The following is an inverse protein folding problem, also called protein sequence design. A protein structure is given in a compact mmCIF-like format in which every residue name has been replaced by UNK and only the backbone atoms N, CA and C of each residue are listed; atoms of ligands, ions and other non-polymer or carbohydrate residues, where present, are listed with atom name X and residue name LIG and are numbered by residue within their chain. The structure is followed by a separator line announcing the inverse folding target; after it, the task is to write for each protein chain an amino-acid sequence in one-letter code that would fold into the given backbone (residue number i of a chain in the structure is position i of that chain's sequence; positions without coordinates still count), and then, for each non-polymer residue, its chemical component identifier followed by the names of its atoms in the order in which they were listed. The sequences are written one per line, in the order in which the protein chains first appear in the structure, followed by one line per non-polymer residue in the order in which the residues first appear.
data_IF_548824951743
#
_entry.id   IF_548824951743
#
_cell.length_a   1.000
_cell.length_b   1.000
_cell.length_c   1.000
_cell.angle_alpha   90.00
_cell.angle_beta   90.00
_cell.angle_gamma   90.00
#
_symmetry.space_group_name_H-M   'P 1'
#
loop_
_entity.id
_entity.type
_entity.pdbx_description
1 polymer ?
#
# COMPACT_ATOMS: atom_id res chain seq x y z
N UNK A 1 -5.37 14.92 -4.49
CA UNK A 1 -6.12 14.27 -3.30
C UNK A 1 -5.65 13.74 -2.69
N UNK A 2 -6.10 12.85 -1.40
CA UNK A 2 -5.35 11.79 -0.22
C UNK A 2 -6.39 10.76 -0.38
N UNK A 3 -5.40 10.07 -0.08
CA UNK A 3 -6.14 8.95 0.07
C UNK A 3 -5.49 7.52 1.28
N UNK A 4 -6.37 6.76 2.12
CA UNK A 4 -5.60 6.16 3.27
C UNK A 4 -5.83 4.21 3.04
N UNK A 5 -4.51 3.64 2.88
CA UNK A 5 -4.74 2.27 3.09
C UNK A 5 -4.34 1.57 3.86
N UNK A 6 -4.48 0.37 3.88
CA UNK A 6 -4.26 -1.04 5.00
C UNK A 6 -4.03 -1.56 4.12
N UNK A 7 -2.53 -2.31 4.29
CA UNK A 7 -2.04 -3.40 3.61
C UNK A 7 -1.15 -4.25 4.41
N UNK A 8 -0.80 -5.74 4.07
CA UNK A 8 -0.28 -6.27 4.60
C UNK A 8 0.97 -6.81 3.67
N UNK A 9 2.42 -6.39 4.75
CA UNK A 9 3.78 -6.34 4.23
C UNK A 9 4.50 -7.45 5.45
N UNK A 10 5.10 -8.23 4.84
CA UNK A 10 6.04 -9.41 5.59
C UNK A 10 5.13 -9.84 6.80
N UNK A 11 4.05 -10.05 6.92
CA UNK A 11 3.63 -10.28 8.23
C UNK A 11 2.58 -9.50 8.54
N UNK A 12 2.97 -7.95 8.44
CA UNK A 12 2.72 -6.99 9.31
C UNK A 12 2.04 -6.36 8.37
N UNK A 13 0.82 -5.46 9.39
CA UNK A 13 -0.50 -5.31 8.73
C UNK A 13 -0.06 -3.21 8.76
N UNK A 14 -0.06 -2.46 7.64
CA UNK A 14 0.29 -1.30 7.55
C UNK A 14 -0.43 -0.25 7.32
N UNK A 15 -0.50 0.88 7.95
CA UNK A 15 -1.25 2.34 7.27
C UNK A 15 -0.61 3.16 6.68
N UNK A 16 -0.80 3.51 5.52
CA UNK A 16 -0.46 4.60 5.06
C UNK A 16 -1.79 5.73 4.35
N UNK A 17 -0.87 6.35 4.74
CA UNK A 17 -1.84 7.84 4.34
C UNK A 17 -1.09 8.41 2.78
N UNK A 18 -1.43 8.28 2.02
CA UNK A 18 -0.98 8.81 0.15
C UNK A 18 -1.66 10.24 -0.14
N UNK A 19 -0.88 10.59 -0.94
CA UNK A 19 -1.22 11.91 -1.80
C UNK A 19 -1.16 11.18 -3.15
N UNK A 20 -1.77 11.48 -3.99
CA UNK A 20 -2.43 10.84 -5.32
C UNK A 20 -2.71 11.90 -6.23
N UNK A 21 -1.90 12.36 -6.86
CA UNK A 21 -1.96 13.70 -7.98
C UNK A 21 -1.41 13.26 -9.18
N UNK A 22 -1.98 13.50 -10.18
CA UNK A 22 -1.68 13.41 -11.98
C UNK A 22 -0.67 12.11 -12.23
N UNK A 23 -1.18 10.90 -11.43
CA UNK A 23 -0.54 9.91 -11.69
C UNK A 23 0.57 9.61 -11.12
N UNK A 24 0.74 9.95 -9.96
CA UNK A 24 1.81 10.22 -9.07
C UNK A 24 1.23 9.91 -7.41
N UNK A 25 1.41 8.82 -6.61
CA UNK A 25 1.00 8.33 -5.34
C UNK A 25 2.31 8.75 -4.36
N UNK A 26 2.55 9.32 -3.57
CA UNK A 26 3.22 9.84 -2.12
C UNK A 26 2.94 9.65 -0.69
N UNK A 27 3.45 8.37 -0.26
CA UNK A 27 3.38 8.44 1.07
C UNK A 27 3.53 9.90 1.98
N UNK A 28 2.67 9.74 2.70
CA UNK A 28 2.70 11.62 3.65
C UNK A 28 2.84 10.64 5.40
N UNK A 29 2.25 9.43 5.63
CA UNK A 29 2.55 8.96 6.93
C UNK A 29 2.24 7.72 6.67
N UNK A 30 2.65 6.60 7.20
CA UNK A 30 2.76 5.22 8.00
C UNK A 30 2.74 4.96 9.10
N UNK A 31 1.89 3.81 9.41
CA UNK A 31 1.99 3.20 10.73
C UNK A 31 1.77 1.71 10.75
N UNK A 32 1.98 1.09 11.67
CA UNK A 32 1.73 -0.29 11.98
C UNK A 32 0.54 -0.03 12.48
N UNK A 33 -0.36 -1.43 13.16
CA UNK A 33 -1.11 -1.59 13.39
C UNK A 33 -1.43 -1.40 14.97
N UNK A 34 -0.55 -1.50 14.86
CA UNK A 34 0.13 -1.02 16.82
C UNK A 34 0.23 0.57 17.10
N UNK A 35 0.27 0.97 15.76
CA UNK A 35 0.22 2.37 15.40
C UNK A 35 1.68 3.03 15.84
N UNK A 36 2.61 2.49 15.56
CA UNK A 36 4.18 2.73 15.73
C UNK A 36 4.44 3.20 14.66
N UNK A 37 4.90 5.12 14.28
CA UNK A 37 5.09 5.09 13.05
C UNK A 37 6.44 4.73 12.05
N UNK A 38 6.04 4.46 11.10
CA UNK A 38 7.02 3.87 9.99
C UNK A 38 7.60 5.00 9.32
N UNK A 39 8.82 4.58 8.58
CA UNK A 39 9.17 5.67 7.46
C UNK A 39 8.73 5.69 6.35
N UNK A 40 8.05 6.84 6.13
CA UNK A 40 7.05 6.85 4.67
C UNK A 40 7.82 6.76 3.63
N UNK A 41 9.37 6.47 3.26
CA UNK A 41 9.73 6.30 1.75
C UNK A 41 10.14 5.38 1.83
N UNK A 42 10.28 4.57 3.34
CA UNK A 42 10.55 2.67 3.20
C UNK A 42 9.11 2.43 2.84
N UNK A 43 7.99 2.42 3.26
CA UNK A 43 6.87 2.11 2.81
C UNK A 43 6.45 2.49 1.67
N UNK A 44 6.88 3.90 0.97
CA UNK A 44 6.55 4.12 -0.90
C UNK A 44 6.57 3.47 -1.81
N UNK A 45 7.28 2.32 -1.40
CA UNK A 45 6.61 1.18 -3.01
C UNK A 45 5.92 0.56 -2.74
N UNK A 46 5.62 0.19 -1.53
CA UNK A 46 4.69 -1.12 -1.03
C UNK A 46 4.07 0.10 -0.57
N UNK A 47 2.86 0.65 -0.63
CA UNK A 47 1.80 1.56 -0.53
C UNK A 47 1.90 1.69 -1.90
N UNK A 48 2.43 2.26 -2.37
CA UNK A 48 2.03 2.46 -4.29
C UNK A 48 1.77 1.36 -4.69
N UNK A 49 2.23 0.20 -4.79
CA UNK A 49 1.92 -1.45 -5.25
C UNK A 49 0.60 -1.68 -4.62
N UNK A 50 0.27 -1.71 -3.20
CA UNK A 50 -1.06 -1.74 -2.66
C UNK A 50 -2.07 -1.28 -3.40
N UNK A 51 -1.92 0.37 -3.18
CA UNK A 51 -2.86 1.01 -3.94
C UNK A 51 -3.18 0.80 -5.36
N UNK A 52 -2.07 0.39 -6.15
CA UNK A 52 -2.54 0.02 -7.03
C UNK A 52 -3.21 -1.17 -7.60
N UNK A 53 -3.29 -2.02 -6.80
CA UNK A 53 -3.77 -3.43 -6.74
C UNK A 53 -5.20 -3.05 -6.28
N UNK A 54 -5.18 -1.99 -4.89
CA UNK A 54 -6.92 -1.87 -5.14
C UNK A 54 -7.68 -1.00 -5.62
N UNK A 55 -6.89 -0.24 -6.15
CA UNK A 55 -7.53 0.64 -7.08
C UNK A 55 -7.86 0.55 -8.42
N UNK A 56 -7.25 -0.46 -8.65
CA UNK A 56 -7.59 -1.44 -10.15
C UNK A 56 -7.58 -0.19 -11.80
N UNK A 57 -5.97 0.23 -10.95
CA UNK A 57 -5.31 1.13 -12.70
C UNK A 57 -5.00 0.34 -13.80
N UNK A 58 -6.22 -0.28 -14.10
CA UNK A 58 -5.98 -1.33 -15.47
C UNK A 58 -5.13 -2.28 -16.19
N UNK A 59 -5.55 -3.52 -15.02
CA UNK A 59 -4.80 -5.07 -15.80
C UNK A 59 -5.63 -5.70 -14.99
N UNK A 60 -7.27 -6.57 -14.96
CA UNK A 60 -7.05 -7.71 -14.05
C UNK A 60 -6.19 -8.87 -14.73
N UNK A 61 -5.35 -8.92 -13.43
CA UNK A 61 -4.61 -10.61 -13.37
C UNK A 61 -4.99 -10.93 -12.13
N UNK A 62 -6.38 -12.24 -12.49
CA UNK A 62 -7.00 -12.92 -11.99
C UNK A 62 -6.15 -13.54 -10.88
N UNK A 63 -6.26 -13.77 -9.75
CA UNK A 63 -5.91 -14.97 -8.73
C UNK A 63 -4.72 -15.91 -9.35
N UNK A 64 -3.20 -15.41 -7.92
CA UNK A 64 -2.57 -16.61 -7.80
C UNK A 64 -2.72 -16.45 -6.13
N UNK A 65 -3.61 -16.84 -5.15
CA UNK A 65 -3.30 -17.82 -4.45
C UNK A 65 -2.32 -18.91 -4.78
N UNK A 66 -1.59 -19.11 -4.38
CA UNK A 66 -0.59 -20.40 -4.41
C UNK A 66 0.47 -20.44 -3.39
N UNK A 67 -0.37 -20.89 -2.55
CA UNK A 67 0.37 -21.90 -1.25
C UNK A 67 1.62 -22.61 -1.80
N UNK A 68 2.59 -22.19 -1.82
CA UNK A 68 3.53 -23.28 -1.62
C UNK A 68 4.00 -24.23 -0.44
N UNK A 69 3.39 -25.50 -0.07
CA UNK A 69 4.26 -26.45 0.81
C UNK A 69 4.66 -27.29 -0.01
#
# INVERSE_FOLDING_TARGET
MTTSIWFNHNGKRYFAKMACQNGSAKVLEAKTEEGQQVDPQYLQPFAIKAHKRINHWGEIEKGNEQNEA
#
